data_IF_744510518557
#
_entry.id   IF_744510518557
#
_cell.length_a   1.000
_cell.length_b   1.000
_cell.length_c   1.000
_cell.angle_alpha   90.00
_cell.angle_beta   90.00
_cell.angle_gamma   90.00
#
_symmetry.space_group_name_H-M   'P 1'
#
loop_
_entity.id
_entity.type
_entity.pdbx_description
1 polymer ?
#
# COMPACT_ATOMS: atom_id res chain seq x y z
N UNK A 1 -24.23 -27.31 26.13
CA UNK A 1 -23.53 -27.09 24.47
C UNK A 1 -23.53 -26.53 23.59
N UNK A 2 -22.28 -26.18 23.31
CA UNK A 2 -21.55 -25.02 22.20
C UNK A 2 -22.43 -24.36 21.44
N UNK A 3 -21.66 -23.65 20.73
CA UNK A 3 -21.16 -23.51 19.60
C UNK A 3 -20.08 -22.12 19.89
N UNK A 4 -18.72 -22.55 20.17
CA UNK A 4 -17.75 -21.94 19.94
C UNK A 4 -17.83 -21.12 18.20
N UNK A 5 -17.85 -20.03 17.89
CA UNK A 5 -17.56 -19.58 16.38
C UNK A 5 -15.99 -19.66 16.59
N UNK A 6 -15.57 -20.28 16.05
CA UNK A 6 -13.77 -20.56 15.11
C UNK A 6 -14.23 -19.39 13.98
N UNK A 7 -13.48 -18.46 14.92
CA UNK A 7 -12.68 -17.65 13.55
C UNK A 7 -11.99 -17.73 12.72
N UNK A 8 -11.84 -18.78 12.07
CA UNK A 8 -11.72 -19.22 10.95
C UNK A 8 -11.68 -18.48 9.83
N UNK A 9 -10.86 -17.05 9.34
CA UNK A 9 -10.60 -16.66 8.46
C UNK A 9 -8.47 -16.07 8.39
N UNK A 10 -7.96 -16.90 8.66
CA UNK A 10 -6.67 -16.98 8.12
C UNK A 10 -6.95 -16.75 6.10
N UNK A 11 -7.33 -16.04 6.11
CA UNK A 11 -7.08 -15.40 4.35
C UNK A 11 -4.91 -15.46 4.54
N UNK A 12 -4.86 -16.64 4.05
CA UNK A 12 -3.49 -16.83 3.43
C UNK A 12 -3.52 -15.80 2.37
N UNK A 13 -1.99 -15.15 2.79
CA UNK A 13 -2.30 -14.00 1.49
C UNK A 13 -1.84 -14.35 0.36
N UNK A 14 -2.81 -14.18 -0.49
CA UNK A 14 -3.68 -14.56 -1.42
C UNK A 14 -2.85 -14.62 -2.89
N UNK A 15 -1.22 -14.07 -2.64
CA UNK A 15 -0.19 -13.55 -3.21
C UNK A 15 1.00 -13.96 -3.11
N UNK A 16 1.51 -14.55 -4.01
CA UNK A 16 3.50 -14.24 -3.83
C UNK A 16 4.16 -13.71 -5.39
N UNK A 17 4.83 -13.26 -5.23
CA UNK A 17 5.98 -12.67 -6.20
C UNK A 17 5.85 -10.90 -6.14
N UNK A 18 6.10 -10.20 -7.02
CA UNK A 18 6.03 -8.86 -7.04
C UNK A 18 4.73 -8.33 -8.01
N UNK A 19 4.20 -7.00 -7.54
CA UNK A 19 3.44 -6.99 -8.69
C UNK A 19 3.59 -5.58 -9.32
N UNK A 20 3.98 -5.63 -9.87
CA UNK A 20 4.84 -4.61 -10.94
C UNK A 20 3.77 -4.13 -11.67
N UNK A 21 3.69 -2.69 -11.64
CA UNK A 21 2.46 -1.76 -12.93
C UNK A 21 3.16 -1.81 -14.34
N UNK A 22 4.13 -1.17 -13.87
CA UNK A 22 5.69 -0.65 -15.14
C UNK A 22 7.21 -0.95 -13.77
N UNK A 23 8.02 -0.57 -15.15
CA UNK A 23 9.56 -0.41 -14.23
C UNK A 23 9.61 0.44 -13.11
N UNK A 24 9.03 1.54 -13.03
CA UNK A 24 8.88 2.87 -11.81
C UNK A 24 7.85 2.91 -10.74
N UNK A 25 6.66 2.05 -11.11
CA UNK A 25 5.72 1.77 -10.16
C UNK A 25 4.94 0.62 -10.19
N UNK A 26 5.24 0.36 -8.57
CA UNK A 26 4.86 -1.39 -7.73
C UNK A 26 3.74 -1.15 -6.67
N UNK A 27 3.42 -2.18 -6.73
CA UNK A 27 2.23 -2.44 -5.86
C UNK A 27 2.80 -2.73 -4.35
N UNK A 28 3.00 -1.68 -3.40
CA UNK A 28 4.24 -2.58 -1.97
C UNK A 28 2.87 -3.29 -1.02
N UNK A 29 1.65 -2.82 -1.28
CA UNK A 29 0.59 -4.02 -0.85
C UNK A 29 -0.83 -3.55 -0.69
N UNK A 30 -1.56 -4.80 -0.69
CA UNK A 30 -3.29 -4.35 -1.00
C UNK A 30 -3.91 -5.26 -0.01
N UNK A 31 -4.60 -4.40 0.30
CA UNK A 31 -5.71 -4.39 2.23
C UNK A 31 -7.50 -4.55 1.62
N UNK A 32 -7.28 -5.71 2.29
CA UNK A 32 -8.99 -5.68 1.87
C UNK A 32 -10.06 -5.64 3.31
N UNK A 33 -10.50 -4.65 3.42
CA UNK A 33 -11.59 -4.65 4.63
C UNK A 33 -10.91 -4.80 5.86
N UNK A 34 -9.35 -3.83 5.31
CA UNK A 34 -8.34 -4.01 6.52
C UNK A 34 -8.20 -5.06 7.11
N UNK A 35 -7.76 -6.53 5.96
CA UNK A 35 -7.16 -7.03 6.48
C UNK A 35 -5.45 -6.91 5.34
N UNK A 36 -5.01 -6.96 5.71
CA UNK A 36 -3.43 -7.24 4.32
C UNK A 36 -3.90 -8.58 3.82
N UNK A 37 -3.56 -8.08 2.27
CA UNK A 37 -3.63 -9.42 1.67
C UNK A 37 -2.37 -10.47 0.83
N UNK A 38 -1.86 -8.63 0.40
CA UNK A 38 -0.47 -8.78 0.00
C UNK A 38 0.10 -7.55 0.60
N UNK A 39 1.65 -8.13 0.93
CA UNK A 39 2.33 -7.25 1.21
C UNK A 39 4.31 -7.87 0.75
N UNK A 40 4.64 -6.62 -0.05
CA UNK A 40 5.93 -6.58 -0.56
C UNK A 40 6.94 -6.57 0.37
N UNK A 41 7.87 -6.94 0.97
CA UNK A 41 8.59 -6.82 2.02
C UNK A 41 10.46 -6.83 1.39
N UNK A 42 10.46 -7.16 -0.20
CA UNK A 42 11.46 -7.34 -0.69
C UNK A 42 12.09 -5.68 -1.12
N UNK A 43 13.46 -5.67 -0.31
CA UNK A 43 14.78 -4.78 -0.62
C UNK A 43 14.88 -4.62 -2.32
N UNK A 44 14.08 -4.00 -3.00
CA UNK A 44 14.82 -3.77 -4.33
C UNK A 44 15.05 -2.49 -4.35
N UNK A 45 15.75 -2.09 -5.85
CA UNK A 45 16.22 -0.90 -6.47
C UNK A 45 15.71 0.50 -5.82
N UNK A 46 13.93 0.35 -5.77
CA UNK A 46 13.58 1.61 -5.17
C UNK A 46 13.43 1.83 -3.46
N UNK A 47 14.03 0.73 -2.71
CA UNK A 47 14.09 1.48 -0.86
C UNK A 47 16.11 1.58 -1.33
N UNK A 48 15.87 2.79 -0.70
CA UNK A 48 17.19 3.10 -0.60
C UNK A 48 17.88 3.38 0.66
N UNK A 49 18.95 3.50 1.62
CA UNK A 49 19.49 3.21 2.94
C UNK A 49 19.49 5.32 2.98
N UNK A 50 18.50 5.58 4.04
CA UNK A 50 18.83 7.20 4.57
C UNK A 50 20.01 7.40 5.19
N UNK A 51 20.52 8.15 5.72
CA UNK A 51 21.62 9.10 6.50
C UNK A 51 21.85 8.45 7.65
N UNK A 52 20.35 7.76 8.38
CA UNK A 52 20.16 7.06 9.53
C UNK A 52 20.53 5.70 9.28
N UNK A 53 20.46 5.08 7.94
CA UNK A 53 20.54 3.49 7.36
C UNK A 53 19.21 3.02 7.77
N UNK A 54 18.26 3.65 7.47
CA UNK A 54 17.01 3.14 7.36
C UNK A 54 16.18 2.96 5.80
N UNK A 55 15.82 2.61 5.31
CA UNK A 55 15.53 1.81 4.39
C UNK A 55 14.26 2.60 3.95
N UNK A 56 14.32 4.02 3.45
CA UNK A 56 13.45 4.61 2.56
C UNK A 56 12.89 4.34 1.18
N UNK A 57 11.95 4.67 0.71
CA UNK A 57 11.23 4.51 -0.82
C UNK A 57 12.27 5.33 -0.97
N UNK A 58 13.20 5.62 -2.49
CA UNK A 58 12.88 6.44 -3.18
C UNK A 58 11.85 7.10 -4.45
N UNK A 59 11.29 7.34 -3.45
CA UNK A 59 9.82 8.40 -3.89
C UNK A 59 9.03 8.50 -3.13
N UNK A 60 7.28 7.88 -3.54
CA UNK A 60 6.25 8.35 -2.81
C UNK A 60 5.39 7.22 -2.74
N UNK A 61 4.82 6.93 -1.92
CA UNK A 61 3.36 6.24 -1.67
C UNK A 61 1.91 6.72 -1.95
N UNK A 62 1.37 6.41 -3.27
CA UNK A 62 0.02 6.90 -3.10
C UNK A 62 -1.22 5.44 -2.80
N UNK A 63 -2.56 6.44 -2.39
CA UNK A 63 -3.26 5.13 -1.55
C UNK A 63 -4.24 5.21 -2.81
N UNK A 64 -4.48 4.32 -3.39
CA UNK A 64 -5.77 3.61 -4.44
C UNK A 64 -6.66 2.89 -3.42
N UNK A 65 -7.77 3.46 -3.44
CA UNK A 65 -9.41 3.22 -2.54
C UNK A 65 -10.46 2.61 -3.30
N UNK A 66 -10.91 1.58 -3.50
CA UNK A 66 -12.01 1.16 -4.38
C UNK A 66 -12.97 0.98 -3.16
N UNK A 67 -13.88 1.26 -2.95
CA UNK A 67 -14.85 1.13 -2.43
C UNK A 67 -16.37 0.75 -3.13
N UNK A 68 -16.80 -0.41 -2.54
CA UNK A 68 -18.28 -0.64 -3.16
C UNK A 68 -19.32 0.07 -2.54
N UNK A 69 -20.55 -0.29 -2.87
CA UNK A 69 -21.53 -0.19 -2.28
C UNK A 69 -22.24 -0.83 -1.17
N UNK A 70 -21.39 -2.32 -1.15
CA UNK A 70 -21.62 -2.67 0.40
C UNK A 70 -21.11 -2.67 1.11
N UNK A 71 -20.36 -1.52 1.29
CA UNK A 71 -18.97 -1.60 2.24
C UNK A 71 -17.58 -1.66 1.83
N UNK A 72 -18.01 -2.41 0.96
CA UNK A 72 -16.28 -3.20 0.83
C UNK A 72 -15.19 -2.05 0.31
N UNK A 73 -13.81 -2.30 0.93
CA UNK A 73 -13.02 -1.32 0.80
C UNK A 73 -11.78 -2.02 0.38
N UNK A 74 -11.13 -1.86 -0.60
CA UNK A 74 -10.03 -2.27 -1.05
C UNK A 74 -8.78 -1.39 -1.21
N UNK A 75 -7.97 -1.34 -0.74
CA UNK A 75 -6.73 -0.54 -0.61
C UNK A 75 -5.62 -0.94 -1.12
N UNK A 76 -4.89 0.04 -2.34
CA UNK A 76 -3.74 -0.63 -2.94
C UNK A 76 -2.91 0.54 -2.55
N UNK A 77 -1.83 0.20 -1.87
CA UNK A 77 -0.29 0.87 -1.61
C UNK A 77 0.44 0.75 -2.93
N UNK A 78 0.40 2.30 -3.09
CA UNK A 78 1.40 1.97 -4.83
C UNK A 78 2.42 3.16 -4.88
N UNK A 79 3.70 2.41 -5.00
CA UNK A 79 4.92 3.09 -4.91
C UNK A 79 5.29 3.59 -6.49
N UNK A 80 5.59 4.99 -6.09
CA UNK A 80 6.36 5.64 -7.51
C UNK A 80 7.52 6.38 -6.99
N UNK A 81 8.44 5.50 -8.07
CA UNK A 81 10.06 5.55 -8.28
C UNK A 81 10.46 6.19 -9.14
N UNK A 82 11.90 6.37 -8.67
CA UNK A 82 12.70 6.73 -10.23
C UNK A 82 12.29 8.35 -10.87
N UNK A 83 11.85 8.61 -11.74
CA UNK A 83 11.69 9.47 -12.87
C UNK A 83 10.45 9.80 -12.42
N UNK A 84 8.87 8.78 -12.22
CA UNK A 84 7.89 9.42 -11.75
C UNK A 84 7.59 9.78 -9.98
N UNK A 85 8.89 9.86 -9.16
CA UNK A 85 8.76 10.42 -8.08
C UNK A 85 8.84 11.95 -7.64
N UNK A 86 9.29 12.93 -8.41
CA UNK A 86 9.80 13.67 -8.27
C UNK A 86 8.11 14.74 -9.64
N UNK A 87 7.53 14.19 -10.59
CA UNK A 87 7.13 14.62 -11.38
C UNK A 87 5.55 15.23 -11.03
N UNK A 88 5.32 14.43 -9.90
CA UNK A 88 3.55 14.78 -9.76
C UNK A 88 3.38 16.24 -8.15
N UNK A 89 3.79 16.34 -8.12
CA UNK A 89 3.98 17.34 -6.76
C UNK A 89 3.10 18.73 -7.18
N UNK A 90 2.31 18.50 -8.20
CA UNK A 90 1.21 19.77 -8.01
C UNK A 90 -0.06 19.21 -9.21
N UNK A 91 -1.40 19.93 -8.19
CA UNK A 91 -2.61 19.77 -8.34
C UNK A 91 -2.65 20.04 -9.90
N UNK A 92 -2.44 19.06 -10.79
CA UNK A 92 -2.68 19.34 -12.49
C UNK A 92 -3.58 18.04 -12.84
N UNK A 93 -4.08 18.36 -13.69
CA UNK A 93 -5.77 17.15 -14.22
C UNK A 93 -4.72 16.17 -15.09
N UNK A 94 -3.16 16.37 -15.27
CA UNK A 94 -2.01 15.06 -15.93
C UNK A 94 -1.80 14.40 -14.48
N UNK A 95 -1.78 14.56 -13.38
CA UNK A 95 -1.33 13.85 -12.30
C UNK A 95 -2.77 12.83 -12.20
N UNK A 96 -4.52 13.18 -12.60
CA UNK A 96 -5.57 12.74 -12.33
C UNK A 96 -5.43 11.41 -13.00
N UNK A 97 -5.22 12.03 -14.50
CA UNK A 97 -5.41 11.00 -15.73
C UNK A 97 -4.43 10.25 -15.29
N UNK A 98 -2.74 10.41 -14.77
CA UNK A 98 -2.08 9.47 -14.47
C UNK A 98 -2.51 8.14 -13.70
N UNK A 99 -3.05 9.01 -12.51
CA UNK A 99 -3.85 7.91 -11.34
C UNK A 99 -5.19 7.48 -12.04
N UNK A 100 -6.06 7.81 -12.65
CA UNK A 100 -7.00 6.84 -13.78
C UNK A 100 -5.87 5.66 -14.61
N UNK A 101 -4.90 5.62 -15.09
CA UNK A 101 -4.52 5.28 -15.74
C UNK A 101 -3.42 4.14 -14.92
N UNK A 102 -3.47 4.53 -13.81
CA UNK A 102 -2.40 3.30 -12.85
C UNK A 102 -3.70 2.43 -12.03
N UNK A 103 -5.29 3.34 -11.89
CA UNK A 103 -6.61 2.51 -11.29
C UNK A 103 -6.49 1.32 -12.46
N UNK A 104 -6.80 1.72 -13.85
CA UNK A 104 -7.09 0.66 -14.94
C UNK A 104 -6.05 -0.68 -14.71
N UNK A 105 -4.84 -0.26 -15.05
CA UNK A 105 -3.32 -0.64 -14.65
C UNK A 105 -3.73 -1.89 -13.51
N UNK A 106 -4.02 -1.35 -12.36
CA UNK A 106 -4.66 -2.19 -10.83
C UNK A 106 -5.44 -3.31 -11.55
N UNK A 107 -6.75 -2.77 -11.71
CA UNK A 107 -7.53 -4.05 -12.65
C UNK A 107 -7.33 -4.93 -14.04
N UNK A 108 -6.19 -4.72 -14.87
CA UNK A 108 -5.80 -5.19 -15.43
C UNK A 108 -4.59 -6.70 -15.19
N UNK A 109 -3.98 -5.78 -13.91
CA UNK A 109 -2.84 -6.73 -12.96
C UNK A 109 -4.01 -7.44 -12.43
N UNK A 110 -4.71 -7.13 -11.68
CA UNK A 110 -5.88 -8.26 -11.00
C UNK A 110 -5.97 -9.49 -11.79
N UNK A 111 -6.89 -8.62 -12.86
CA UNK A 111 -7.47 -9.64 -14.40
C UNK A 111 -6.52 -10.67 -14.61
N UNK A 112 -5.22 -10.33 -15.16
CA UNK A 112 -4.70 -10.70 -15.89
C UNK A 112 -4.31 -12.36 -14.85
N UNK A 113 -3.63 -12.03 -13.51
CA UNK A 113 -2.99 -12.92 -12.71
C UNK A 113 -4.64 -13.95 -11.86
N UNK A 114 -5.87 -13.31 -12.48
CA UNK A 114 -6.79 -14.68 -11.83
C UNK A 114 -6.96 -14.31 -10.87
N UNK A 115 -6.59 -13.02 -9.64
CA UNK A 115 -7.47 -12.84 -8.65
C UNK A 115 -8.35 -12.44 -8.55
N UNK A 116 -9.10 -13.21 -7.17
CA UNK A 116 -10.58 -12.96 -6.62
C UNK A 116 -10.72 -11.58 -5.82
N UNK A 117 -10.20 -10.75 -5.96
CA UNK A 117 -10.61 -9.78 -5.23
C UNK A 117 -11.34 -8.55 -5.48
N UNK A 118 -11.90 -8.03 -6.48
CA UNK A 118 -13.05 -7.24 -6.90
C UNK A 118 -14.30 -8.34 -6.98
N UNK A 119 -15.30 -7.93 -7.11
CA UNK A 119 -16.46 -8.50 -7.34
C UNK A 119 -16.43 -8.02 -8.83
N UNK A 120 -17.68 -8.87 -9.45
CA UNK A 120 -17.20 -9.09 -10.79
C UNK A 120 -18.88 -8.02 -11.19
N UNK A 121 -19.55 -8.18 -9.91
CA UNK A 121 -21.37 -7.37 -10.12
C UNK A 121 -21.14 -5.77 -9.13
N UNK A 122 -19.97 -5.54 -8.51
CA UNK A 122 -20.09 -4.41 -8.00
C UNK A 122 -19.65 -3.03 -9.16
N UNK A 123 -19.92 -2.23 -8.54
CA UNK A 123 -19.80 -1.01 -9.02
C UNK A 123 -18.61 -0.48 -7.81
N UNK A 124 -17.34 0.28 -8.24
CA UNK A 124 -16.35 0.80 -7.39
C UNK A 124 -16.51 2.15 -7.48
N UNK A 125 -16.58 2.98 -6.62
CA UNK A 125 -15.71 4.49 -6.14
C UNK A 125 -14.68 4.24 -6.51
N UNK A 126 -13.56 5.09 -6.80
CA UNK A 126 -12.29 4.94 -6.57
C UNK A 126 -11.68 6.51 -6.32
N UNK A 127 -11.02 6.49 -5.25
CA UNK A 127 -10.55 7.54 -4.58
C UNK A 127 -8.62 7.65 -4.45
N UNK A 128 -8.34 8.54 -4.18
CA UNK A 128 -6.65 8.41 -4.46
C UNK A 128 -6.31 9.62 -3.49
N UNK A 129 -5.57 9.25 -2.59
CA UNK A 129 -4.78 10.23 -1.58
C UNK A 129 -3.16 9.75 -1.63
N UNK A 130 -2.43 11.25 -2.07
CA UNK A 130 -1.29 11.09 -2.53
C UNK A 130 -0.27 11.62 -1.41
N UNK A 131 1.51 11.14 -1.62
CA UNK A 131 2.19 11.75 -1.03
C UNK A 131 2.85 11.16 0.42
N UNK A 132 2.35 9.88 0.12
CA UNK A 132 3.18 9.57 1.40
C UNK A 132 4.79 8.80 1.27
N UNK A 133 5.51 9.26 2.32
CA UNK A 133 6.49 9.03 2.21
C UNK A 133 6.58 7.14 3.41
N UNK A 134 7.65 6.64 2.34
CA UNK A 134 7.33 5.13 3.09
C UNK A 134 9.00 4.31 3.71
N UNK A 135 8.78 3.71 4.48
CA UNK A 135 10.13 3.13 5.03
C UNK A 135 10.20 1.52 5.19
N UNK A 136 10.84 0.33 4.91
CA UNK A 136 10.67 -0.84 4.68
C UNK A 136 11.43 -1.18 5.88
N UNK A 137 10.88 -1.66 7.09
CA UNK A 137 11.59 -2.81 8.04
C UNK A 137 11.37 -4.06 8.02
N UNK A 138 12.10 -4.91 8.48
CA UNK A 138 12.27 -6.53 8.35
C UNK A 138 10.94 -7.11 8.13
N UNK A 139 9.85 -6.87 8.75
CA UNK A 139 8.72 -7.55 8.52
C UNK A 139 7.15 -6.50 8.35
N UNK A 140 7.97 -5.54 8.16
CA UNK A 140 6.56 -4.03 7.97
C UNK A 140 7.20 -3.23 6.81
N UNK A 141 6.05 -2.50 6.43
CA UNK A 141 6.17 -1.25 5.82
C UNK A 141 5.49 -0.02 6.92
N UNK A 142 5.93 0.72 6.69
CA UNK A 142 5.39 2.11 7.89
C UNK A 142 5.77 3.36 6.36
N UNK A 143 4.17 3.99 6.66
CA UNK A 143 3.85 5.14 5.54
C UNK A 143 3.64 6.29 6.25
N UNK A 144 3.96 7.42 6.03
CA UNK A 144 3.30 8.42 6.68
C UNK A 144 3.02 9.79 5.64
N UNK A 145 2.16 10.50 5.26
CA UNK A 145 1.57 11.68 4.26
C UNK A 145 2.76 12.40 4.96
N UNK A 146 2.94 13.86 4.11
CA UNK A 146 3.64 14.67 4.11
C UNK A 146 3.24 16.06 5.66
N UNK A 147 2.09 16.30 6.10
CA UNK A 147 1.57 16.75 6.92
C UNK A 147 1.44 15.70 7.82
N UNK A 148 2.16 14.98 8.09
CA UNK A 148 2.15 13.95 9.33
C UNK A 148 0.24 13.77 9.62
N UNK A 149 -0.26 13.92 9.11
CA UNK A 149 -1.69 14.05 9.88
C UNK A 149 -2.23 12.42 9.50
N UNK A 150 -1.76 11.69 8.94
CA UNK A 150 -2.25 10.34 8.24
C UNK A 150 -0.90 9.25 7.87
N UNK A 151 -1.32 8.32 9.03
CA UNK A 151 0.21 7.13 8.40
C UNK A 151 -0.31 5.75 8.51
N UNK A 152 0.47 4.72 8.34
CA UNK A 152 0.32 3.57 8.34
C UNK A 152 1.29 2.44 8.55
N UNK A 153 1.16 1.63 9.78
CA UNK A 153 1.78 0.16 9.69
C UNK A 153 1.47 -0.82 9.16
N UNK A 154 1.76 -1.68 8.35
CA UNK A 154 1.52 -2.99 7.58
C UNK A 154 2.91 -3.60 7.88
N UNK A 155 1.71 -4.92 8.05
CA UNK A 155 2.19 -6.20 8.56
C UNK A 155 1.77 -7.22 7.18
N UNK A 156 2.32 -8.30 7.59
CA UNK A 156 1.81 -9.57 6.79
C UNK A 156 0.28 -9.69 7.51
N UNK A 157 0.23 -9.76 8.76
CA UNK A 157 -1.43 -10.07 9.07
C UNK A 157 -2.06 -8.71 9.48
N UNK A 158 -1.64 -7.67 9.83
CA UNK A 158 -2.20 -6.36 10.21
C UNK A 158 -1.95 -5.31 9.30
N UNK A 159 -3.19 -4.24 9.48
CA UNK A 159 -2.37 -2.71 9.24
C UNK A 159 -3.14 -2.17 10.52
N UNK A 160 -2.34 -0.94 10.86
CA UNK A 160 -2.96 -0.24 12.06
C UNK A 160 -2.88 0.99 10.84
N UNK A 161 -3.70 1.90 11.18
CA UNK A 161 -3.68 3.74 10.69
C UNK A 161 -3.57 4.52 11.80
N UNK A 162 -2.62 5.51 11.83
CA UNK A 162 -2.22 6.17 12.87
C UNK A 162 -1.85 7.65 11.79
N UNK A 163 -1.82 8.56 13.17
CA UNK A 163 -0.80 9.48 12.73
C UNK A 163 0.57 9.44 11.98
N UNK A 164 1.05 10.75 11.45
CA UNK A 164 2.28 10.45 10.83
C UNK A 164 3.20 10.85 11.72
N UNK A 165 2.96 11.00 13.07
CA UNK A 165 4.48 11.05 14.42
C UNK A 165 4.36 9.86 14.99
N UNK A 166 3.18 8.97 15.30
CA UNK A 166 2.80 7.77 15.52
C UNK A 166 3.68 7.13 14.63
N UNK A 167 3.48 7.05 13.24
CA UNK A 167 4.52 6.72 12.33
C UNK A 167 5.79 6.82 12.18
N UNK A 168 6.45 7.58 12.60
CA UNK A 168 7.75 7.92 12.72
C UNK A 168 8.39 7.31 14.13
N UNK A 169 7.58 7.31 15.07
CA UNK A 169 8.01 6.49 16.24
C UNK A 169 8.25 4.85 16.05
N UNK A 170 7.84 4.57 15.55
CA UNK A 170 7.78 3.02 15.04
C UNK A 170 9.02 2.63 13.90
N UNK A 171 9.79 3.89 13.82
CA UNK A 171 11.17 3.72 13.02
C UNK A 171 11.70 3.66 14.07
N UNK A 172 12.04 4.96 14.46
CA UNK A 172 12.77 5.21 15.83
C UNK A 172 13.23 4.11 16.84
N UNK A 173 11.51 3.28 17.07
CA UNK A 173 11.79 1.99 18.20
C UNK A 173 12.05 0.64 17.62
N UNK A 174 12.40 0.83 16.48
CA UNK A 174 13.05 -0.44 15.36
C UNK A 174 14.53 -0.46 15.63
N UNK A 175 15.18 1.06 15.39
CA UNK A 175 16.66 1.17 15.93
C UNK A 175 17.25 0.82 17.36
N UNK A 176 16.48 1.28 18.28
CA UNK A 176 16.98 0.52 19.49
C UNK A 176 16.98 -0.93 20.16
N UNK A 177 16.24 -2.14 18.58
CA UNK A 177 16.58 -3.08 18.78
C UNK A 177 17.86 -4.09 18.33
N UNK A 178 18.43 -3.11 17.64
CA UNK A 178 19.71 -3.44 16.78
C UNK A 178 21.25 -3.22 17.62
#
# INVERSE_FOLDING_TARGET
MFGWFKKNSKESHLFQGDLDLTPYISILSIVKNNNPVYLNLKKENFFIKDRDGDLKLNGRVAIFKFNDESGNIIKFFVAFYGEFSEGWSSTNQEMLRGFELVARSIFDLINKNKIKLFSPRAVYQTQYIYTYRCFLLEDKIVTYNLSFTDGYVITKSMIKNMTGDEAVEHLASSQAKK
#
